data_IF_351423953304
#
_entry.id   IF_351423953304
#
_cell.length_a   1.000
_cell.length_b   1.000
_cell.length_c   1.000
_cell.angle_alpha   90.00
_cell.angle_beta   90.00
_cell.angle_gamma   90.00
#
_symmetry.space_group_name_H-M   'P 1'
#
loop_
_entity.id
_entity.type
_entity.pdbx_description
1 polymer ?
#
# COMPACT_ATOMS: atom_id res chain seq x y z
N UNK A 1 -19.85 -23.81 -32.16
CA UNK A 1 -20.60 -22.94 -30.85
C UNK A 1 -20.24 -23.78 -29.93
N UNK A 2 -21.01 -24.58 -29.34
CA UNK A 2 -21.16 -25.22 -28.20
C UNK A 2 -19.45 -25.95 -27.38
N UNK A 3 -19.15 -26.64 -28.48
CA UNK A 3 -17.87 -26.68 -28.07
C UNK A 3 -16.71 -26.17 -28.30
N UNK A 4 -16.97 -24.72 -28.90
CA UNK A 4 -15.62 -23.79 -28.30
C UNK A 4 -16.15 -23.01 -27.05
N UNK A 5 -17.51 -22.59 -26.37
CA UNK A 5 -17.49 -22.10 -25.26
C UNK A 5 -17.30 -23.29 -23.75
N UNK A 6 -17.45 -24.30 -24.21
CA UNK A 6 -17.24 -25.61 -23.09
C UNK A 6 -15.77 -25.33 -22.98
N UNK A 7 -15.11 -25.21 -24.59
CA UNK A 7 -13.16 -25.41 -24.19
C UNK A 7 -12.90 -23.79 -23.65
N UNK A 8 -14.06 -22.74 -23.91
CA UNK A 8 -12.97 -21.81 -22.77
C UNK A 8 -13.61 -21.99 -21.48
N UNK A 9 -14.94 -22.30 -20.88
CA UNK A 9 -14.88 -22.61 -19.80
C UNK A 9 -14.22 -23.13 -19.08
N UNK A 10 -13.50 -24.71 -19.66
CA UNK A 10 -12.87 -25.27 -19.06
C UNK A 10 -11.32 -24.59 -19.14
N UNK A 11 -11.13 -23.74 -20.18
CA UNK A 11 -9.62 -22.55 -19.95
C UNK A 11 -9.43 -21.54 -19.03
N UNK A 12 -11.27 -20.99 -18.75
CA UNK A 12 -10.83 -20.14 -17.69
C UNK A 12 -10.93 -20.69 -16.57
N UNK A 13 -11.45 -22.26 -16.14
CA UNK A 13 -11.90 -22.20 -14.69
C UNK A 13 -10.17 -22.97 -14.19
N UNK A 14 -9.98 -23.31 -15.73
CA UNK A 14 -8.17 -23.74 -15.44
C UNK A 14 -7.16 -22.57 -14.98
N UNK A 15 -6.91 -21.66 -15.73
CA UNK A 15 -6.58 -20.50 -15.49
C UNK A 15 -6.54 -19.82 -13.77
N UNK A 16 -8.08 -19.52 -13.32
CA UNK A 16 -7.78 -19.32 -12.33
C UNK A 16 -7.61 -20.35 -11.10
N UNK A 17 -7.42 -21.59 -11.42
CA UNK A 17 -6.86 -22.38 -10.21
C UNK A 17 -5.58 -22.42 -9.94
N UNK A 18 -4.78 -22.00 -11.60
CA UNK A 18 -3.50 -22.12 -11.52
C UNK A 18 -3.42 -20.86 -11.25
N UNK A 19 -4.14 -19.55 -11.35
CA UNK A 19 -3.27 -18.65 -10.50
C UNK A 19 -3.37 -18.35 -9.03
N UNK A 20 -4.67 -18.78 -8.22
CA UNK A 20 -4.68 -19.40 -7.40
C UNK A 20 -3.64 -19.80 -6.72
N UNK A 21 -3.29 -20.96 -6.90
CA UNK A 21 -2.18 -21.80 -6.97
C UNK A 21 -0.99 -21.07 -6.87
N UNK A 22 -0.56 -20.43 -7.72
CA UNK A 22 0.67 -19.41 -8.08
C UNK A 22 0.28 -18.38 -6.72
N UNK A 23 -0.47 -17.72 -6.22
CA UNK A 23 -0.85 -16.56 -5.10
C UNK A 23 -0.21 -17.47 -4.01
N UNK A 24 -0.75 -18.58 -3.44
CA UNK A 24 -0.58 -19.28 -2.25
C UNK A 24 0.89 -19.81 -2.18
N UNK A 25 1.83 -20.22 -3.53
CA UNK A 25 2.84 -20.47 -3.33
C UNK A 25 3.61 -19.32 -3.49
N UNK A 26 3.41 -18.02 -3.95
CA UNK A 26 4.43 -16.66 -3.79
C UNK A 26 4.05 -16.38 -2.47
N UNK A 27 2.73 -16.50 -1.49
CA UNK A 27 2.40 -16.37 -0.13
C UNK A 27 3.75 -17.44 1.00
N UNK A 28 3.54 -18.61 0.40
CA UNK A 28 4.53 -19.74 1.32
C UNK A 28 6.03 -18.71 1.27
N UNK A 29 6.22 -18.23 -0.03
CA UNK A 29 7.39 -18.06 -0.43
C UNK A 29 8.55 -16.41 0.63
N UNK A 30 7.37 -15.65 0.44
CA UNK A 30 7.81 -14.68 0.83
C UNK A 30 7.25 -15.05 2.75
N UNK A 31 6.76 -15.65 3.29
CA UNK A 31 6.34 -15.83 4.65
C UNK A 31 7.66 -17.12 4.72
N UNK A 32 7.78 -17.34 4.50
CA UNK A 32 9.18 -18.07 4.58
C UNK A 32 10.68 -17.38 4.02
N UNK A 33 10.51 -16.38 3.95
CA UNK A 33 12.21 -15.53 4.02
C UNK A 33 11.55 -13.95 4.86
N UNK A 34 10.25 -13.47 5.03
CA UNK A 34 10.05 -12.52 5.89
C UNK A 34 10.32 -13.10 7.70
N UNK A 35 11.44 -11.82 8.09
CA UNK A 35 11.99 -12.02 9.28
C UNK A 35 10.83 -11.60 10.55
N UNK A 36 10.68 -12.27 11.41
CA UNK A 36 10.39 -12.20 12.78
C UNK A 36 10.31 -10.51 13.21
N UNK A 37 10.88 -9.50 12.82
CA UNK A 37 11.01 -7.96 13.15
C UNK A 37 10.51 -7.14 12.23
N UNK A 38 10.39 -7.88 10.66
CA UNK A 38 9.12 -7.29 9.82
C UNK A 38 8.19 -7.52 9.18
N UNK A 39 7.60 -8.99 9.73
CA UNK A 39 6.34 -9.54 10.45
C UNK A 39 5.49 -8.69 11.56
N UNK A 40 6.35 -8.43 12.57
CA UNK A 40 6.33 -7.66 13.80
C UNK A 40 5.80 -6.20 13.12
N UNK A 41 6.61 -5.46 12.62
CA UNK A 41 6.10 -3.97 12.17
C UNK A 41 4.98 -3.94 11.40
N UNK A 42 4.84 -4.88 10.24
CA UNK A 42 3.28 -4.86 9.44
C UNK A 42 2.74 -5.56 10.32
N UNK A 43 2.26 -6.42 11.28
CA UNK A 43 1.09 -6.79 12.26
C UNK A 43 0.83 -5.53 12.80
N UNK A 44 1.45 -4.57 13.56
CA UNK A 44 1.55 -3.25 14.39
C UNK A 44 1.13 -2.57 13.65
N UNK A 45 1.41 -2.25 12.39
CA UNK A 45 0.86 -1.03 11.36
C UNK A 45 -0.60 -1.48 11.01
N UNK A 46 -0.50 -3.08 10.70
CA UNK A 46 -2.29 -3.82 10.40
C UNK A 46 -3.11 -3.34 11.54
N UNK A 47 -2.71 -3.91 12.86
CA UNK A 47 -3.43 -3.30 13.61
C UNK A 47 -3.77 -1.99 14.45
N UNK A 48 -2.55 -1.21 14.58
CA UNK A 48 -2.97 0.47 14.77
C UNK A 48 -3.94 0.66 13.50
N UNK A 49 -3.66 0.61 12.55
CA UNK A 49 -4.93 0.97 11.18
C UNK A 49 -6.33 0.29 11.80
N UNK A 50 -6.19 -0.58 12.23
CA UNK A 50 -7.49 -1.34 12.50
C UNK A 50 -8.20 -0.78 13.60
N UNK A 51 -7.38 -0.91 14.33
CA UNK A 51 -8.10 0.01 15.89
C UNK A 51 -8.65 1.54 15.63
N UNK A 52 -7.42 2.33 14.93
CA UNK A 52 -7.93 3.82 14.97
C UNK A 52 -8.76 3.64 13.85
N UNK A 53 -9.27 3.43 13.02
CA UNK A 53 -10.35 3.21 12.01
C UNK A 53 -11.72 2.91 12.93
N UNK A 54 -11.49 1.87 13.85
CA UNK A 54 -12.64 1.67 15.22
C UNK A 54 -13.08 3.34 15.84
N UNK A 55 -12.23 3.93 15.57
CA UNK A 55 -12.40 5.06 16.22
C UNK A 55 -13.27 6.51 16.13
N UNK A 56 -13.74 6.39 14.28
CA UNK A 56 -14.56 6.51 13.54
C UNK A 56 -16.05 6.55 13.60
N UNK A 57 -15.91 5.38 14.22
CA UNK A 57 -17.14 4.95 14.84
C UNK A 57 -18.24 5.80 15.44
N UNK A 58 -17.36 6.91 16.29
CA UNK A 58 -17.42 7.50 17.46
C UNK A 58 -18.12 8.61 16.43
N UNK A 59 -19.40 9.32 17.40
CA UNK A 59 -19.95 10.79 16.99
C UNK A 59 -18.50 11.82 17.22
N UNK A 60 -18.90 12.61 15.49
CA UNK A 60 -17.69 13.86 15.63
C UNK A 60 -19.04 14.76 16.03
N UNK A 61 -18.79 15.58 16.80
CA UNK A 61 -19.64 16.84 17.60
C UNK A 61 -20.07 17.75 16.47
N UNK A 62 -18.89 18.06 15.61
CA UNK A 62 -19.27 19.52 14.49
C UNK A 62 -18.56 18.79 13.08
N UNK A 63 -18.97 18.22 11.96
CA UNK A 63 -18.95 18.01 10.84
C UNK A 63 -19.22 18.97 9.83
N UNK A 64 -17.82 19.12 9.50
CA UNK A 64 -17.94 20.24 8.20
C UNK A 64 -17.59 19.37 6.58
N UNK A 65 -17.63 19.66 5.77
CA UNK A 65 -16.94 19.12 4.26
C UNK A 65 -15.67 18.39 4.41
N UNK A 66 -14.79 19.60 5.37
CA UNK A 66 -13.19 18.87 5.54
C UNK A 66 -12.86 17.81 6.01
N UNK A 67 -13.56 17.24 7.42
CA UNK A 67 -13.77 16.69 7.94
C UNK A 67 -14.45 15.14 7.35
N UNK A 68 -15.85 15.58 6.75
CA UNK A 68 -16.14 14.37 5.63
C UNK A 68 -15.50 14.16 4.56
N UNK A 69 -14.81 14.95 3.65
CA UNK A 69 -13.64 14.24 2.82
C UNK A 69 -12.51 13.81 3.24
N UNK A 70 -12.19 14.15 4.40
CA UNK A 70 -10.64 13.52 4.84
C UNK A 70 -11.31 12.03 5.58
N UNK A 71 -12.77 12.29 6.16
CA UNK A 71 -12.68 10.48 6.53
C UNK A 71 -13.15 9.20 5.00
N UNK A 72 -13.56 9.92 4.39
CA UNK A 72 -13.73 9.68 3.01
C UNK A 72 -12.11 8.56 2.48
N UNK A 73 -11.23 9.70 2.28
CA UNK A 73 -10.07 9.58 2.34
C UNK A 73 -9.52 8.57 2.87
N UNK A 74 -9.58 8.50 4.17
CA UNK A 74 -9.31 7.85 5.60
C UNK A 74 -10.06 5.97 5.32
N UNK A 75 -11.32 6.24 4.77
CA UNK A 75 -11.87 4.73 4.36
C UNK A 75 -11.05 4.60 3.40
N UNK A 76 -10.67 5.11 2.05
CA UNK A 76 -10.70 4.68 0.95
C UNK A 76 -9.00 4.36 0.98
N UNK A 77 -8.16 4.97 2.08
CA UNK A 77 -6.98 4.72 2.66
C UNK A 77 -6.69 3.31 2.94
N UNK A 78 -7.59 2.65 4.20
CA UNK A 78 -7.75 1.84 5.03
C UNK A 78 -7.90 0.87 3.98
N UNK A 79 -8.99 1.12 2.98
CA UNK A 79 -9.06 -0.57 2.33
C UNK A 79 -8.48 -0.62 1.45
N UNK A 80 -7.84 0.04 0.42
CA UNK A 80 -6.52 -0.26 0.03
C UNK A 80 -5.31 -0.46 0.57
N UNK A 81 -4.80 -0.31 1.98
CA UNK A 81 -3.16 -0.63 2.61
C UNK A 81 -4.23 -2.37 2.53
N UNK A 82 -5.13 -2.61 2.87
CA UNK A 82 -5.41 -3.98 3.17
C UNK A 82 -5.21 -4.82 1.56
N UNK A 83 -5.81 -3.98 0.65
CA UNK A 83 -5.30 -5.20 -0.65
C UNK A 83 -4.28 -4.95 -0.96
N UNK A 84 -3.01 -3.71 -0.88
CA UNK A 84 -1.80 -3.60 -1.18
C UNK A 84 -1.31 -4.87 -0.27
N UNK A 85 -1.00 -5.06 0.95
CA UNK A 85 -0.84 -6.23 1.81
C UNK A 85 -0.92 -7.80 0.96
N UNK A 86 -2.36 -8.31 0.54
CA UNK A 86 -2.82 -8.80 -0.14
C UNK A 86 -2.20 -8.83 -1.81
N UNK A 87 -1.80 -7.91 -2.42
CA UNK A 87 -0.67 -8.25 -3.58
C UNK A 87 0.42 -8.25 -3.68
N UNK A 88 1.06 -7.69 -2.40
CA UNK A 88 2.73 -7.61 -2.22
C UNK A 88 2.39 -9.80 -2.12
N UNK A 89 1.72 -10.05 -1.24
CA UNK A 89 1.73 -11.16 -0.91
C UNK A 89 1.73 -12.26 -1.61
N UNK A 90 0.82 -12.00 -2.48
CA UNK A 90 0.53 -12.67 -3.70
C UNK A 90 1.76 -12.70 -4.85
N UNK A 91 2.98 -12.00 -5.02
CA UNK A 91 3.51 -11.75 -5.79
C UNK A 91 2.44 -10.79 -7.36
N UNK A 92 1.26 -10.06 -6.81
CA UNK A 92 0.72 -8.73 -7.75
C UNK A 92 1.40 -7.60 -7.72
N UNK A 93 2.67 -7.63 -8.17
CA UNK A 93 3.30 -6.66 -7.63
C UNK A 93 3.55 -5.03 -8.38
N UNK A 94 2.83 -5.32 -9.76
CA UNK A 94 2.64 -4.37 -10.57
C UNK A 94 1.67 -3.25 -10.19
N UNK A 95 0.45 -4.47 -9.73
CA UNK A 95 -1.25 -3.95 -9.48
C UNK A 95 -0.69 -2.75 -7.99
N UNK A 96 0.11 -3.90 -7.00
CA UNK A 96 0.38 -3.37 -5.42
C UNK A 96 0.89 -1.71 -6.02
N UNK A 97 2.29 -1.73 -6.54
CA UNK A 97 2.77 -0.48 -7.13
C UNK A 97 1.74 0.61 -7.63
N UNK A 98 0.92 0.09 -8.34
CA UNK A 98 -0.34 1.28 -8.91
C UNK A 98 -1.13 2.03 -7.61
N UNK A 99 -1.71 1.08 -6.83
CA UNK A 99 -2.31 1.11 -5.91
C UNK A 99 -1.67 2.24 -4.71
N UNK A 100 0.01 1.75 -4.60
CA UNK A 100 0.71 2.80 -4.06
C UNK A 100 0.50 3.79 -4.28
N UNK A 101 0.59 4.50 -5.62
CA UNK A 101 0.98 5.66 -5.83
C UNK A 101 -0.70 6.36 -5.61
N UNK A 102 -1.28 5.79 -5.94
CA UNK A 102 -2.61 6.09 -4.92
C UNK A 102 -2.88 6.42 -3.58
N UNK A 103 -2.42 6.07 -2.67
CA UNK A 103 -2.02 5.92 -1.68
C UNK A 103 -1.43 7.08 -0.83
N UNK A 104 -0.32 7.49 -1.67
CA UNK A 104 0.80 8.48 -1.28
C UNK A 104 -0.31 9.83 -1.71
N UNK A 105 -0.97 9.94 -3.31
CA UNK A 105 -2.11 10.98 -3.15
C UNK A 105 -2.90 10.94 -2.29
N UNK A 106 -3.15 10.61 -2.43
CA UNK A 106 -4.35 10.40 -0.85
C UNK A 106 -3.62 10.80 0.56
N UNK A 107 -2.62 10.71 0.47
CA UNK A 107 -1.81 11.37 1.99
C UNK A 107 -1.03 12.49 1.79
N UNK A 108 -1.04 13.15 0.67
CA UNK A 108 -0.89 14.35 0.15
C UNK A 108 -2.22 15.52 0.17
N UNK A 109 -3.40 14.59 -0.28
CA UNK A 109 -4.65 15.32 0.20
C UNK A 109 -4.95 15.78 1.07
N UNK A 110 -5.09 14.60 1.99
CA UNK A 110 -5.13 14.80 3.58
C UNK A 110 -3.93 15.56 3.92
N UNK A 111 -2.96 15.69 4.05
CA UNK A 111 -2.31 17.13 4.54
C UNK A 111 -2.52 18.29 3.73
N UNK A 112 -2.73 18.48 2.13
CA UNK A 112 -3.45 19.53 2.02
C UNK A 112 -4.55 20.08 2.64
N UNK A 113 -5.71 19.87 2.46
CA UNK A 113 -6.92 19.65 3.19
C UNK A 113 -6.84 20.75 4.82
N UNK A 114 -5.30 20.23 5.81
CA UNK A 114 -5.19 20.82 6.63
C UNK A 114 -4.48 22.74 6.67
N UNK A 115 -4.71 22.88 5.28
CA UNK A 115 -4.21 24.19 5.20
C UNK A 115 -4.19 24.92 3.87
N UNK A 116 -5.23 24.41 2.74
CA UNK A 116 -6.19 24.71 1.59
C UNK A 116 -7.56 24.73 1.92
N UNK A 117 -8.15 25.75 1.28
CA UNK A 117 -9.98 25.94 0.90
C UNK A 117 -9.47 24.35 -0.17
N UNK A 118 -11.01 23.44 0.81
CA UNK A 118 -11.65 22.23 -0.05
C UNK A 118 -11.61 22.93 -1.69
N UNK A 119 -12.71 23.74 -1.90
CA UNK A 119 -13.27 23.75 -3.61
C UNK A 119 -11.96 24.15 -4.46
N UNK A 120 -10.79 24.87 -3.83
CA UNK A 120 -9.58 24.96 -4.30
C UNK A 120 -8.77 23.29 -5.11
N UNK A 121 -9.16 22.82 -4.35
CA UNK A 121 -8.19 20.73 -4.46
C UNK A 121 -8.88 20.32 -5.13
N UNK A 122 -10.24 20.43 -5.28
CA UNK A 122 -11.29 19.55 -5.96
C UNK A 122 -10.56 19.71 -7.42
N UNK A 123 -10.94 18.12 -8.35
CA UNK A 123 -10.27 17.99 -9.34
C UNK A 123 -8.97 18.13 -9.54
N UNK A 124 -8.00 18.49 -8.62
CA UNK A 124 -6.74 18.36 -9.00
C UNK A 124 -6.05 17.50 -8.56
N UNK A 125 -4.90 17.32 -9.28
CA UNK A 125 -3.87 16.39 -8.64
C UNK A 125 -3.05 16.94 -7.36
N UNK A 126 -3.15 16.24 -6.12
CA UNK A 126 -2.43 16.39 -4.95
C UNK A 126 -1.20 16.53 -5.03
N UNK A 127 -0.60 17.43 -4.41
CA UNK A 127 1.02 17.85 -4.62
C UNK A 127 1.86 16.70 -3.46
N UNK A 128 2.42 16.13 -4.13
CA UNK A 128 3.43 14.84 -3.35
C UNK A 128 4.84 15.47 -3.41
N UNK A 129 5.26 16.37 -3.47
CA UNK A 129 6.59 16.91 -3.29
C UNK A 129 7.15 16.94 -2.07
N UNK A 130 6.33 17.55 -0.63
CA UNK A 130 6.40 17.34 0.28
C UNK A 130 6.28 16.82 1.38
N UNK A 131 5.19 15.40 0.67
CA UNK A 131 4.72 14.44 1.94
C UNK A 131 6.03 13.78 3.15
N UNK A 132 6.98 13.66 2.04
CA UNK A 132 8.02 12.43 2.66
C UNK A 132 9.36 13.25 3.10
N UNK A 133 9.42 14.42 3.23
CA UNK A 133 10.74 14.84 3.97
C UNK A 133 11.49 15.38 2.74
N UNK A 134 10.78 15.41 1.02
CA UNK A 134 11.96 15.29 -0.01
C UNK A 134 11.81 14.33 -0.80
N UNK A 135 11.90 12.90 -0.02
CA UNK A 135 11.85 11.83 -0.91
C UNK A 135 10.55 11.73 -1.91
N UNK A 136 9.16 11.83 -1.31
CA UNK A 136 8.47 11.48 -2.25
C UNK A 136 8.27 12.12 -4.29
N UNK A 137 9.46 12.78 -4.23
CA UNK A 137 9.22 13.04 -5.56
C UNK A 137 10.18 11.95 -6.27
N UNK A 138 10.44 10.97 -5.64
CA UNK A 138 11.56 10.00 -6.04
C UNK A 138 10.32 8.66 -6.71
N UNK A 139 9.97 8.03 -5.18
CA UNK A 139 9.12 7.07 -4.80
C UNK A 139 7.73 7.75 -5.89
N UNK A 140 7.27 8.79 -5.76
CA UNK A 140 6.04 8.90 -6.88
C UNK A 140 6.27 9.17 -8.56
N UNK A 141 7.65 9.47 -8.72
CA UNK A 141 8.33 8.87 -10.20
C UNK A 141 8.38 8.00 -10.30
N UNK A 142 8.64 6.81 -9.71
CA UNK A 142 9.01 5.14 -10.33
C UNK A 142 7.60 4.35 -10.08
N UNK A 143 6.79 4.93 -9.11
CA UNK A 143 5.21 4.42 -9.68
C UNK A 143 3.88 5.28 -10.52
N UNK A 144 4.70 6.40 -11.01
CA UNK A 144 4.20 6.29 -11.93
C UNK A 144 4.43 5.86 -13.51
N UNK A 145 5.88 5.53 -13.37
CA UNK A 145 6.29 5.01 -14.49
C UNK A 145 5.92 3.42 -14.45
N UNK A 146 5.79 3.12 -13.46
CA UNK A 146 4.83 1.53 -13.57
C UNK A 146 3.21 1.35 -13.92
N UNK A 147 2.62 2.71 -13.21
CA UNK A 147 1.05 3.08 -13.54
C UNK A 147 1.09 3.09 -14.73
N UNK A 148 1.90 4.24 -15.46
CA UNK A 148 2.06 4.15 -17.19
C UNK A 148 2.68 3.26 -18.03
N UNK A 149 3.09 2.18 -17.71
CA UNK A 149 3.89 1.27 -18.54
C UNK A 149 5.39 1.99 -19.03
N UNK A 150 5.59 3.09 -18.67
CA UNK A 150 6.50 3.90 -19.38
C UNK A 150 8.14 3.42 -19.22
N UNK A 151 8.51 2.39 -18.99
CA UNK A 151 9.75 1.98 -18.75
C UNK A 151 9.73 0.36 -18.53
N UNK A 152 10.99 -0.44 -19.14
CA UNK A 152 11.02 -2.15 -18.87
C UNK A 152 11.10 -2.50 -17.18
N UNK A 153 11.04 -1.63 -16.27
CA UNK A 153 10.96 -2.10 -14.87
C UNK A 153 9.81 -2.58 -14.87
N UNK A 154 8.99 -2.72 -14.99
CA UNK A 154 7.46 -3.57 -15.66
C UNK A 154 7.79 -5.06 -15.50
N UNK A 155 8.89 -5.46 -16.54
CA UNK A 155 8.96 -6.64 -16.75
C UNK A 155 10.11 -6.98 -15.54
N UNK A 156 10.88 -6.36 -14.90
CA UNK A 156 11.29 -6.47 -13.76
C UNK A 156 10.23 -7.21 -12.83
N UNK A 157 9.61 -6.42 -11.75
CA UNK A 157 8.38 -6.56 -11.25
C UNK A 157 7.63 -7.86 -11.66
N UNK A 158 7.38 -7.83 -13.05
CA UNK A 158 6.19 -9.42 -13.75
C UNK A 158 7.47 -11.05 -13.21
N UNK A 159 8.52 -11.20 -13.13
CA UNK A 159 9.52 -11.68 -12.78
C UNK A 159 9.52 -12.96 -14.26
N UNK A 160 10.69 -13.13 -14.30
CA UNK A 160 11.40 -13.86 -15.24
C UNK A 160 10.84 -15.65 -14.70
N UNK A 161 10.42 -16.60 -15.54
CA UNK A 161 10.59 -17.40 -15.76
C UNK A 161 11.52 -18.20 -16.36
N UNK A 162 12.04 -19.45 -15.82
CA UNK A 162 13.25 -19.88 -16.73
C UNK A 162 12.95 -21.54 -16.92
N UNK A 163 12.22 -21.75 -18.26
CA UNK A 163 11.43 -23.80 -18.24
C UNK A 163 12.97 -23.96 -19.69
N UNK A 164 13.65 -25.04 -19.64
CA UNK A 164 14.70 -24.99 -19.88
C UNK A 164 15.03 -24.04 -20.90
N UNK A 165 15.18 -23.92 -22.43
CA UNK A 165 15.20 -22.51 -23.05
C UNK A 165 14.71 -21.49 -22.98
N UNK A 166 13.43 -21.45 -22.39
CA UNK A 166 12.89 -20.44 -22.30
C UNK A 166 12.25 -19.73 -21.30
N UNK A 167 12.91 -18.32 -21.96
CA UNK A 167 12.94 -17.22 -20.89
C UNK A 167 11.92 -16.14 -21.36
N UNK A 168 11.21 -16.08 -20.70
CA UNK A 168 9.66 -15.28 -20.56
C UNK A 168 8.79 -14.35 -19.16
N UNK A 169 8.28 -13.75 -19.45
CA UNK A 169 7.51 -13.13 -18.39
C UNK A 169 6.47 -14.13 -17.78
N UNK A 170 6.40 -14.10 -16.75
CA UNK A 170 5.15 -15.44 -16.26
C UNK A 170 3.58 -14.79 -16.49
N UNK A 171 3.03 -15.47 -16.52
CA UNK A 171 0.98 -15.04 -16.82
C UNK A 171 0.94 -15.14 -15.76
N UNK A 172 1.49 -15.75 -14.57
CA UNK A 172 0.94 -16.03 -13.00
C UNK A 172 1.73 -15.50 -11.93
N UNK A 173 0.64 -14.96 -11.40
CA UNK A 173 1.56 -14.22 -10.11
C UNK A 173 3.05 -15.18 -9.37
N UNK A 174 3.68 -14.49 -9.53
CA UNK A 174 5.05 -14.95 -8.65
C UNK A 174 6.12 -14.68 -7.94
N UNK A 175 6.24 -14.40 -6.62
CA UNK A 175 7.06 -14.37 -5.23
C UNK A 175 8.42 -13.94 -6.19
N UNK A 176 9.00 -12.85 -6.12
CA UNK A 176 10.05 -11.54 -6.26
C UNK A 176 10.47 -11.15 -4.78
N UNK A 177 11.76 -11.01 -4.83
CA UNK A 177 12.73 -10.12 -3.87
C UNK A 177 11.88 -8.56 -3.63
N UNK A 178 11.60 -8.45 -4.72
CA UNK A 178 10.79 -7.00 -4.93
C UNK A 178 9.80 -7.02 -4.21
N UNK A 179 8.93 -7.91 -3.83
CA UNK A 179 7.87 -7.89 -2.74
C UNK A 179 8.23 -7.47 -1.25
N UNK A 180 9.86 -7.55 -0.82
CA UNK A 180 9.99 -6.86 0.25
C UNK A 180 10.10 -5.48 0.28
N UNK A 181 10.64 -5.19 -0.86
CA UNK A 181 10.92 -3.37 -1.03
C UNK A 181 9.71 -3.14 -1.54
N UNK A 182 8.83 -3.28 -2.00
CA UNK A 182 7.42 -2.79 -2.41
C UNK A 182 6.81 -3.04 -1.06
N UNK A 183 7.08 -3.72 0.12
CA UNK A 183 6.75 -3.83 1.64
C UNK A 183 7.11 -2.88 2.61
N UNK A 184 8.52 -2.34 2.05
CA UNK A 184 8.77 -1.32 3.14
C UNK A 184 8.33 0.11 2.45
N UNK A 185 8.04 0.37 1.45
CA UNK A 185 7.73 1.33 0.96
C UNK A 185 5.99 1.05 1.26
N UNK A 186 5.22 -0.10 1.42
CA UNK A 186 3.77 0.33 2.01
C UNK A 186 3.84 0.03 3.28
N UNK A 187 4.61 0.15 4.45
CA UNK A 187 5.40 0.42 6.07
C UNK A 187 5.74 2.17 6.00
N UNK A 188 6.29 2.61 5.18
CA UNK A 188 6.56 4.01 5.04
C UNK A 188 5.46 4.84 4.77
N UNK A 189 4.73 4.48 3.77
CA UNK A 189 3.55 5.29 3.31
C UNK A 189 2.59 5.17 4.47
N UNK A 190 2.42 3.99 5.35
CA UNK A 190 1.54 3.64 6.30
C UNK A 190 1.90 4.32 7.27
N UNK A 191 3.31 4.14 7.40
CA UNK A 191 3.61 5.51 9.04
C UNK A 191 2.92 6.74 8.56
N UNK A 192 3.68 7.14 7.69
CA UNK A 192 2.95 9.07 7.39
C UNK A 192 1.43 8.68 7.19
N UNK A 193 0.81 8.11 6.55
CA UNK A 193 -0.67 8.01 6.98
C UNK A 193 -1.18 7.72 8.67
N UNK A 194 -0.53 6.68 9.32
CA UNK A 194 -0.91 6.57 10.67
C UNK A 194 -0.80 8.19 11.43
N UNK A 195 0.64 8.77 11.53
CA UNK A 195 0.72 9.97 12.21
C UNK A 195 0.26 11.07 11.77
N UNK A 196 -0.53 11.48 10.61
CA UNK A 196 -1.68 12.20 10.25
C UNK A 196 -2.71 11.95 10.83
N UNK A 197 -3.18 10.34 10.78
CA UNK A 197 -4.89 10.51 11.12
C UNK A 197 -4.58 10.24 12.71
N UNK A 198 -3.85 9.58 13.12
CA UNK A 198 -3.37 10.31 14.94
C UNK A 198 -3.72 11.79 14.79
N UNK A 199 -3.23 12.41 14.46
CA UNK A 199 -3.63 13.84 14.70
C UNK A 199 -4.93 14.27 14.00
N UNK A 200 -5.64 13.88 13.00
CA UNK A 200 -7.31 14.08 12.94
C UNK A 200 -8.14 13.09 14.06
N UNK A 201 -7.63 12.23 14.19
CA UNK A 201 -8.31 11.32 15.22
C UNK A 201 -8.45 12.36 16.86
N UNK A 202 -7.23 12.93 17.37
CA UNK A 202 -6.75 14.19 18.38
C UNK A 202 -7.68 15.16 18.76
N UNK A 203 -7.97 16.08 16.95
CA UNK A 203 -8.74 17.01 16.89
C UNK A 203 -10.08 16.72 16.93
N UNK A 204 -10.57 15.63 16.52
CA UNK A 204 -12.16 14.93 15.97
C UNK A 204 -12.62 14.39 17.52
N UNK A 205 -11.83 14.37 18.28
CA UNK A 205 -12.25 13.57 19.69
C UNK A 205 -11.58 13.81 20.87
N UNK A 206 -11.26 15.20 21.12
CA UNK A 206 -10.04 15.44 22.38
C UNK A 206 -10.23 14.94 23.36
N UNK A 207 -11.59 14.96 24.05
CA UNK A 207 -11.56 13.79 25.26
C UNK A 207 -10.96 12.71 25.36
N UNK A 208 -10.73 11.82 23.82
CA UNK A 208 -10.35 10.71 24.22
C UNK A 208 -8.40 10.63 24.12
N UNK A 209 -8.11 9.31 25.39
CA UNK A 209 -6.88 9.63 25.08
C UNK A 209 -6.26 8.61 24.22
N UNK A 210 -5.55 9.16 23.29
CA UNK A 210 -4.64 8.47 22.34
C UNK A 210 -3.12 7.72 22.71
N UNK A 211 -2.99 8.00 23.58
CA UNK A 211 -1.15 7.96 23.75
C UNK A 211 -0.89 6.74 23.88
N UNK A 212 -1.88 5.67 24.51
CA UNK A 212 -1.16 4.19 23.77
C UNK A 212 -1.26 3.68 22.54
N UNK A 213 -1.81 4.29 21.26
CA UNK A 213 -1.67 3.93 19.91
C UNK A 213 -0.29 4.86 19.56
N UNK A 214 -0.31 6.44 20.25
CA UNK A 214 0.89 6.90 19.74
C UNK A 214 2.33 6.57 20.20
N UNK A 215 2.60 6.01 21.35
CA UNK A 215 3.63 5.03 22.00
C UNK A 215 3.58 4.05 21.08
N UNK A 216 2.90 3.41 20.73
CA UNK A 216 2.82 2.06 19.87
C UNK A 216 3.19 2.21 18.66
N UNK A 217 2.67 3.58 17.80
CA UNK A 217 2.95 3.79 16.29
C UNK A 217 4.61 4.39 16.57
N UNK A 218 5.41 5.22 17.36
CA UNK A 218 6.49 6.03 17.74
C UNK A 218 7.23 4.70 18.01
N UNK A 219 7.26 3.30 18.85
CA UNK A 219 7.68 2.70 18.91
C UNK A 219 7.99 1.24 17.38
N UNK A 220 6.77 1.16 16.81
CA UNK A 220 7.08 0.86 15.12
C UNK A 220 7.73 1.35 14.79
N UNK A 221 7.74 2.71 14.41
CA UNK A 221 8.43 3.76 13.89
C UNK A 221 10.13 3.71 14.26
N UNK A 222 10.27 3.03 15.38
CA UNK A 222 11.93 2.97 15.80
C UNK A 222 11.94 2.03 15.23
N UNK A 223 11.21 0.65 15.74
CA UNK A 223 11.83 -0.82 14.98
C UNK A 223 11.81 -0.70 13.80
N UNK A 224 11.20 0.12 12.61
CA UNK A 224 11.36 0.30 11.18
C UNK A 224 12.46 1.10 11.10
N UNK A 225 12.70 1.97 11.39
CA UNK A 225 14.60 2.32 11.39
C UNK A 225 15.31 1.46 11.85
N UNK A 226 15.09 0.81 13.03
CA UNK A 226 16.56 0.25 13.30
C UNK A 226 17.00 -1.01 12.62
N UNK A 227 15.59 -1.64 11.58
CA UNK A 227 15.53 -2.56 10.60
C UNK A 227 16.23 -2.20 9.36
N UNK A 228 16.25 -0.56 9.32
CA UNK A 228 16.43 -0.05 8.10
C UNK A 228 14.95 -0.68 6.83
N UNK A 229 13.92 -0.44 7.55
CA UNK A 229 13.12 -0.69 6.52
C UNK A 229 12.47 0.53 5.91
N UNK A 230 12.81 1.95 6.21
CA UNK A 230 12.97 3.20 5.84
C UNK A 230 13.12 3.60 5.19
N UNK A 231 14.78 3.30 4.88
CA UNK A 231 16.15 3.76 3.89
C UNK A 231 15.59 3.38 2.45
N UNK A 232 14.82 3.93 2.06
CA UNK A 232 13.81 3.35 0.98
C UNK A 232 15.20 3.69 -0.53
N UNK A 233 14.94 4.62 -0.62
CA UNK A 233 15.60 5.28 -1.70
C UNK A 233 17.14 4.13 -1.59
N UNK A 234 17.73 3.82 -0.80
CA UNK A 234 19.19 3.28 -0.91
C UNK A 234 19.09 1.59 -1.71
N UNK A 235 17.33 1.50 -1.51
CA UNK A 235 16.70 0.00 -2.32
C UNK A 235 16.28 0.05 -3.31
N UNK A 236 15.88 1.25 -3.72
CA UNK A 236 15.53 1.43 -5.35
C UNK A 236 16.46 1.74 -6.40
N UNK A 237 17.75 1.39 -5.75
CA UNK A 237 18.68 1.14 -7.61
C UNK A 237 18.19 0.66 -8.25
#
# INVERSE_FOLDING_TARGET
MEKIIESLIKNTCSFQAMSDEAREIARKKFRGKETEIENTIRISIDGLIASLIKETENKIDIVDENISFKLTLISSYVRTHFIINDFLLNGDLVEASVLMRKQLEAIARLNEIDSKNLETLLGKTPNVKNILQGESGKIYGLLSEIAHSSSHRIGELLSAFEDGEKIGVSNLPTYSEHAHTGWDLNIFLSLNFLFHFLKCLRSWYPQKDFSKYSNCLFSTYELAVENGTINILEKIK
#
